data_IF_283607271599
#
_entry.id   IF_283607271599
#
_cell.length_a   1.000
_cell.length_b   1.000
_cell.length_c   1.000
_cell.angle_alpha   90.00
_cell.angle_beta   90.00
_cell.angle_gamma   90.00
#
_symmetry.space_group_name_H-M   'P 1'
#
loop_
_entity.id
_entity.type
_entity.pdbx_description
1 polymer ?
#
# COMPACT_ATOMS: atom_id res chain seq x y z
N UNK A 1 -7.26 11.84 -11.53
CA UNK A 1 -8.13 10.50 -10.99
C UNK A 1 -9.18 10.23 -11.80
N UNK A 2 -10.44 10.63 -11.34
CA UNK A 2 -11.51 10.26 -12.68
C UNK A 2 -11.62 9.88 -13.84
N UNK A 3 -10.34 10.57 -15.12
CA UNK A 3 -10.65 10.25 -16.12
C UNK A 3 -10.23 9.05 -15.89
N UNK A 4 -8.76 8.26 -15.47
CA UNK A 4 -8.35 7.07 -15.41
C UNK A 4 -9.59 5.99 -14.53
N UNK A 5 -9.89 6.47 -13.90
CA UNK A 5 -11.28 5.42 -13.11
C UNK A 5 -11.84 5.00 -14.34
N UNK A 6 -12.36 6.35 -14.80
CA UNK A 6 -13.47 5.84 -16.26
C UNK A 6 -12.69 4.90 -17.04
N UNK A 7 -11.60 5.74 -17.67
CA UNK A 7 -10.93 4.39 -18.65
C UNK A 7 -10.46 3.01 -18.59
N UNK A 8 -10.40 2.75 -17.12
CA UNK A 8 -9.81 1.62 -16.31
C UNK A 8 -10.81 0.87 -16.59
N UNK A 9 -11.83 1.14 -16.28
CA UNK A 9 -13.47 0.38 -16.42
C UNK A 9 -13.75 0.33 -18.17
N UNK A 10 -13.74 1.16 -18.74
CA UNK A 10 -14.13 0.92 -20.21
C UNK A 10 -13.28 0.29 -20.76
N UNK A 11 -12.12 0.68 -20.75
CA UNK A 11 -10.66 0.74 -21.34
C UNK A 11 -10.43 -0.65 -21.99
N UNK A 12 -11.06 -1.67 -21.68
CA UNK A 12 -11.24 -2.76 -22.34
C UNK A 12 -12.18 -2.83 -23.62
N UNK A 13 -12.93 -1.65 -24.52
CA UNK A 13 -13.93 -1.97 -25.35
C UNK A 13 -12.32 -1.78 -26.23
N UNK A 14 -12.98 -2.26 -27.84
CA UNK A 14 -11.86 -2.29 -28.80
C UNK A 14 -11.64 -0.79 -29.43
N UNK A 15 -12.75 0.07 -29.25
CA UNK A 15 -12.98 1.25 -29.20
C UNK A 15 -12.20 2.24 -28.73
N UNK A 16 -12.01 2.01 -27.82
CA UNK A 16 -10.93 2.93 -26.76
C UNK A 16 -10.01 2.24 -26.08
N UNK A 17 -9.75 1.09 -26.44
CA UNK A 17 -8.67 0.16 -26.22
C UNK A 17 -7.17 0.64 -27.41
N UNK A 18 -7.66 1.06 -28.45
CA UNK A 18 -6.54 1.58 -29.78
C UNK A 18 -6.20 2.62 -29.72
N UNK A 19 -6.99 3.49 -28.95
CA UNK A 19 -6.26 5.32 -28.10
C UNK A 19 -5.35 4.92 -27.46
N UNK A 20 -5.62 3.57 -26.02
CA UNK A 20 -4.47 3.56 -25.43
C UNK A 20 -3.58 2.55 -25.54
N UNK A 21 -3.45 2.08 -26.19
CA UNK A 21 -1.93 1.67 -26.79
C UNK A 21 -1.44 2.58 -27.78
N UNK A 22 -0.19 2.57 -27.30
CA UNK A 22 1.42 3.41 -28.01
C UNK A 22 1.29 2.60 -29.70
N UNK A 23 1.31 1.30 -29.57
CA UNK A 23 1.44 0.71 -30.96
C UNK A 23 0.30 1.51 -32.13
N UNK A 24 -0.51 2.12 -32.19
CA UNK A 24 -1.44 2.69 -32.96
C UNK A 24 -0.59 3.76 -33.63
N UNK A 25 0.26 4.84 -32.73
CA UNK A 25 0.94 5.66 -33.03
C UNK A 25 2.26 5.20 -33.99
N UNK A 26 2.71 6.18 -34.70
CA UNK A 26 3.85 5.86 -36.32
C UNK A 26 5.21 6.29 -35.68
N UNK A 27 5.32 7.40 -35.10
CA UNK A 27 6.51 8.11 -34.82
C UNK A 27 6.58 8.00 -33.47
N UNK A 28 7.93 7.81 -32.49
CA UNK A 28 8.31 8.17 -31.19
C UNK A 28 7.67 8.85 -30.32
N UNK A 29 7.26 10.19 -30.86
CA UNK A 29 6.12 11.42 -30.04
C UNK A 29 5.36 10.94 -29.90
N UNK A 30 4.53 10.50 -31.03
CA UNK A 30 2.82 10.08 -31.18
C UNK A 30 2.80 9.09 -30.54
N UNK A 31 3.81 8.27 -30.19
CA UNK A 31 3.69 7.16 -29.22
C UNK A 31 3.77 7.17 -27.77
N UNK A 32 4.77 8.50 -27.45
CA UNK A 32 4.94 8.68 -26.44
C UNK A 32 3.19 9.32 -25.55
N UNK A 33 3.32 10.66 -26.67
CA UNK A 33 1.65 11.65 -26.03
C UNK A 33 0.60 11.10 -26.69
N UNK A 34 0.38 9.66 -27.49
CA UNK A 34 -0.72 9.69 -28.16
C UNK A 34 -1.89 8.84 -26.91
N UNK A 35 -1.11 7.97 -26.01
CA UNK A 35 -1.77 7.47 -25.12
C UNK A 35 -2.63 8.15 -23.99
N UNK A 36 -1.83 9.41 -23.88
CA UNK A 36 -1.83 10.26 -23.31
C UNK A 36 -3.32 10.93 -23.51
N UNK A 37 -4.03 11.37 -24.52
CA UNK A 37 -4.47 12.37 -25.54
C UNK A 37 -5.93 12.19 -24.66
N UNK A 38 -6.40 10.74 -25.12
CA UNK A 38 -7.74 10.39 -24.19
C UNK A 38 -7.64 10.69 -22.71
N UNK A 39 -6.96 10.24 -21.80
CA UNK A 39 -7.20 10.16 -20.23
C UNK A 39 -6.65 12.21 -20.41
N UNK A 40 -6.41 13.24 -20.88
CA UNK A 40 -6.02 14.80 -20.65
C UNK A 40 -7.42 15.12 -21.06
N UNK A 41 -8.30 14.64 -22.38
CA UNK A 41 -9.23 15.29 -22.58
C UNK A 41 -10.49 15.19 -21.99
N UNK A 42 -10.57 13.64 -21.58
CA UNK A 42 -11.35 13.41 -20.44
C UNK A 42 -11.34 14.44 -19.00
N UNK A 43 -10.02 14.63 -18.70
CA UNK A 43 -9.51 15.15 -17.28
C UNK A 43 -9.87 16.42 -17.21
N UNK A 44 -9.84 17.17 -18.80
CA UNK A 44 -9.96 18.91 -19.11
C UNK A 44 -11.92 19.01 -18.99
N UNK A 45 -12.27 17.89 -19.95
CA UNK A 45 -13.92 18.16 -19.66
C UNK A 45 -14.47 18.05 -18.22
N UNK A 46 -13.94 17.00 -17.34
CA UNK A 46 -14.73 16.49 -15.82
C UNK A 46 -14.26 18.22 -15.47
N UNK A 47 -12.95 18.57 -15.00
CA UNK A 47 -12.60 19.52 -14.80
C UNK A 47 -13.04 20.66 -14.98
N UNK A 48 -13.37 20.81 -16.05
CA UNK A 48 -14.41 22.26 -16.66
C UNK A 48 -16.09 21.95 -15.70
N UNK A 49 -16.26 21.11 -15.87
CA UNK A 49 -17.60 20.15 -15.15
C UNK A 49 -17.51 20.93 -13.33
N UNK A 50 -16.75 20.46 -13.00
CA UNK A 50 -16.35 20.00 -11.42
C UNK A 50 -16.35 22.03 -11.27
N UNK A 51 -15.37 22.45 -12.25
CA UNK A 51 -15.19 24.08 -11.70
C UNK A 51 -16.18 24.53 -11.75
N UNK A 52 -16.83 24.66 -13.11
CA UNK A 52 -18.41 25.49 -13.36
C UNK A 52 -19.33 25.02 -11.98
N UNK A 53 -19.63 23.72 -11.70
CA UNK A 53 -20.56 23.37 -10.70
C UNK A 53 -20.21 23.77 -9.35
N UNK A 54 -18.86 24.67 -8.53
CA UNK A 54 -18.32 24.86 -7.70
C UNK A 54 -18.04 26.61 -7.83
N UNK A 55 -17.94 27.11 -8.84
CA UNK A 55 -17.83 28.13 -9.19
C UNK A 55 -19.14 29.32 -8.23
N UNK A 56 -20.11 28.71 -7.94
CA UNK A 56 -21.23 29.84 -7.55
C UNK A 56 -21.54 29.43 -5.90
N UNK A 57 -21.19 28.41 -5.36
CA UNK A 57 -21.68 27.41 -4.08
C UNK A 57 -20.78 27.14 -3.32
N UNK A 58 -20.43 27.87 -2.02
CA UNK A 58 -19.71 27.33 -1.08
C UNK A 58 -19.97 26.08 -0.29
N UNK A 59 -20.91 25.70 -0.29
CA UNK A 59 -21.64 24.45 0.44
C UNK A 59 -21.20 23.37 -0.77
N UNK A 60 -21.25 23.32 -2.21
CA UNK A 60 -20.82 22.49 -3.10
C UNK A 60 -19.80 22.67 -2.72
N UNK A 61 -18.37 23.83 -2.84
CA UNK A 61 -17.21 23.50 -2.66
C UNK A 61 -16.50 22.99 -1.65
N UNK A 62 -17.71 23.02 -0.15
CA UNK A 62 -16.99 22.45 0.97
C UNK A 62 -17.10 21.02 0.67
N UNK A 63 -18.74 20.58 0.55
CA UNK A 63 -18.96 19.02 0.30
C UNK A 63 -17.96 18.11 -0.82
N UNK A 64 -17.72 19.00 -2.11
CA UNK A 64 -16.41 18.35 -2.72
C UNK A 64 -15.02 18.15 -2.11
N UNK A 65 -14.63 19.47 -1.38
CA UNK A 65 -13.34 19.18 -0.71
C UNK A 65 -13.50 17.80 0.21
N UNK A 66 -14.51 17.92 1.23
CA UNK A 66 -14.67 16.75 2.32
C UNK A 66 -15.09 15.46 1.56
N UNK A 67 -15.38 15.34 0.47
CA UNK A 67 -15.29 14.06 -0.45
C UNK A 67 -14.16 13.89 -0.96
N UNK A 68 -13.27 14.95 -1.73
CA UNK A 68 -11.67 14.66 -1.90
C UNK A 68 -10.90 13.96 -0.67
N UNK A 69 -10.63 14.68 0.58
CA UNK A 69 -10.14 14.24 1.73
C UNK A 69 -10.38 13.31 2.26
N UNK A 70 -12.44 12.49 2.11
CA UNK A 70 -12.17 11.42 2.93
C UNK A 70 -11.77 10.42 2.13
N UNK A 71 -11.42 10.72 0.51
CA UNK A 71 -11.03 9.28 0.32
C UNK A 71 -9.50 9.26 -0.02
N UNK A 72 -9.27 9.92 1.07
CA UNK A 72 -7.32 9.68 2.26
C UNK A 72 -7.55 8.08 2.73
N UNK A 73 -8.53 8.00 3.23
CA UNK A 73 -9.38 6.50 3.89
C UNK A 73 -8.91 5.52 3.36
N UNK A 74 -9.73 5.69 2.37
CA UNK A 74 -9.74 4.44 0.92
C UNK A 74 -8.22 3.93 0.30
N UNK A 75 -7.67 5.21 0.47
CA UNK A 75 -6.33 4.90 -0.35
C UNK A 75 -5.39 4.75 0.78
N UNK A 76 -5.82 5.22 2.21
CA UNK A 76 -4.64 4.22 2.99
C UNK A 76 -5.02 2.78 3.17
N UNK A 77 -6.45 2.26 3.11
CA UNK A 77 -6.44 1.01 2.60
C UNK A 77 -5.81 0.56 1.66
N UNK A 78 -6.13 0.92 0.70
CA UNK A 78 -5.65 0.47 -0.90
C UNK A 78 -4.19 0.08 -0.94
N UNK A 79 -3.66 1.27 -0.04
CA UNK A 79 -1.89 1.06 0.04
C UNK A 79 -1.69 -0.28 0.78
N UNK A 80 -2.47 -0.21 2.04
CA UNK A 80 -1.81 -2.33 2.23
C UNK A 80 -2.34 -3.08 1.47
N UNK A 81 -3.89 -3.18 1.04
CA UNK A 81 -4.03 -4.16 0.46
C UNK A 81 -3.28 -4.29 -0.97
N UNK A 82 -2.55 -3.04 -1.43
CA UNK A 82 -1.50 -3.09 -2.72
C UNK A 82 -0.41 -3.91 -2.12
N UNK A 83 0.80 -3.09 -0.88
CA UNK A 83 1.39 -4.16 -0.59
C UNK A 83 1.96 -5.35 -0.30
N UNK A 84 0.04 -5.60 0.86
CA UNK A 84 0.25 -7.12 0.86
C UNK A 84 -0.02 -8.06 -0.43
N UNK A 85 -0.48 -7.71 -1.37
CA UNK A 85 -0.60 -8.43 -2.75
C UNK A 85 0.52 -8.96 -3.33
N UNK A 86 1.18 -7.86 -3.33
CA UNK A 86 2.96 -7.35 -3.88
C UNK A 86 4.14 -8.31 -3.60
N UNK A 87 3.67 -8.44 -2.16
CA UNK A 87 4.45 -9.27 -1.27
C UNK A 87 4.67 -10.49 -1.44
N UNK A 88 3.34 -10.98 -1.52
CA UNK A 88 2.94 -12.35 -1.92
C UNK A 88 2.91 -12.66 -3.45
N UNK A 89 2.50 -11.98 -4.14
CA UNK A 89 3.20 -12.51 -5.39
C UNK A 89 4.59 -12.81 -5.91
N UNK A 90 5.59 -11.88 -5.05
CA UNK A 90 6.80 -11.43 -5.74
C UNK A 90 7.27 -13.12 -4.73
N UNK A 91 6.91 -13.46 -3.63
CA UNK A 91 7.40 -14.53 -3.14
C UNK A 91 6.89 -15.73 -3.22
N UNK A 92 5.65 -15.54 -3.59
CA UNK A 92 5.02 -17.30 -4.31
C UNK A 92 5.84 -17.18 -5.72
N UNK A 93 5.75 -16.26 -6.51
CA UNK A 93 6.83 -16.31 -8.21
C UNK A 93 8.27 -17.15 -8.10
N UNK A 94 8.66 -17.03 -6.57
CA UNK A 94 9.89 -17.49 -6.08
C UNK A 94 9.69 -18.96 -6.44
N UNK A 95 10.64 -19.55 -7.40
CA UNK A 95 10.34 -21.01 -7.80
C UNK A 95 10.59 -21.67 -6.85
N UNK A 96 9.48 -22.56 -6.75
CA UNK A 96 9.47 -23.58 -5.53
C UNK A 96 9.86 -24.49 -6.46
N UNK A 97 11.11 -25.35 -5.82
CA UNK A 97 11.28 -26.64 -6.52
C UNK A 97 10.19 -27.74 -6.49
N UNK A 98 9.33 -27.70 -7.27
CA UNK A 98 8.78 -29.22 -7.30
C UNK A 98 9.01 -30.30 -7.13
N UNK A 99 10.46 -30.48 -6.29
CA UNK A 99 11.11 -31.70 -6.35
C UNK A 99 11.59 -31.10 -5.01
N UNK A 100 10.72 -30.28 -3.50
CA UNK A 100 10.73 -29.80 -2.53
C UNK A 100 10.62 -31.07 -1.48
N UNK A 101 11.54 -31.63 -0.61
CA UNK A 101 11.16 -32.27 0.79
C UNK A 101 10.01 -32.15 1.16
N UNK A 102 8.93 -32.86 1.90
CA UNK A 102 7.71 -33.07 2.82
C UNK A 102 8.76 -32.16 4.10
N UNK A 103 8.53 -31.22 4.35
CA UNK A 103 8.73 -30.32 6.15
C UNK A 103 7.97 -29.40 6.51
N UNK A 104 7.61 -30.22 7.69
CA UNK A 104 6.04 -29.56 8.32
C UNK A 104 6.82 -28.25 9.23
N UNK A 105 6.40 -26.67 8.92
CA UNK A 105 6.65 -25.91 9.95
C UNK A 105 6.45 -26.21 11.39
N UNK A 106 7.30 -25.84 12.22
CA UNK A 106 7.01 -26.04 13.27
C UNK A 106 7.02 -24.82 14.20
N UNK A 107 6.57 -25.23 15.64
CA UNK A 107 6.84 -23.78 16.61
C UNK A 107 8.21 -22.79 16.52
N UNK A 108 9.45 -23.83 16.39
CA UNK A 108 10.64 -22.43 16.01
C UNK A 108 10.33 -21.34 14.58
N UNK A 109 9.37 -22.03 13.76
CA UNK A 109 9.29 -21.31 12.51
C UNK A 109 8.41 -19.68 12.60
N UNK A 110 7.24 -20.04 13.88
CA UNK A 110 6.50 -18.93 14.33
C UNK A 110 7.51 -17.90 15.16
N UNK A 111 8.19 -18.74 16.02
CA UNK A 111 8.86 -17.86 17.32
C UNK A 111 9.89 -17.04 16.40
N UNK A 112 10.68 -17.45 14.78
CA UNK A 112 11.18 -16.41 14.53
C UNK A 112 10.84 -15.38 13.42
N UNK A 113 9.33 -15.73 13.15
CA UNK A 113 8.48 -14.61 13.10
C UNK A 113 8.59 -13.35 13.99
N UNK A 114 7.74 -13.71 15.16
CA UNK A 114 8.29 -13.22 16.87
C UNK A 114 9.39 -12.38 17.09
N UNK A 115 10.36 -13.23 16.69
CA UNK A 115 12.11 -12.66 16.93
C UNK A 115 12.19 -11.59 16.22
N UNK A 116 11.26 -11.65 14.64
CA UNK A 116 11.80 -11.21 13.65
C UNK A 116 11.15 -9.39 14.13
N UNK A 117 9.52 -9.63 13.96
CA UNK A 117 8.76 -8.47 14.81
C UNK A 117 9.44 -8.00 16.01
N UNK A 118 10.21 -8.39 17.19
CA UNK A 118 10.82 -7.79 18.00
C UNK A 118 12.38 -6.96 17.32
N UNK A 119 13.12 -7.65 16.80
CA UNK A 119 14.14 -7.19 15.91
C UNK A 119 14.21 -6.04 15.19
N UNK A 120 13.22 -6.04 14.04
CA UNK A 120 12.96 -5.21 13.25
C UNK A 120 12.09 -3.90 13.99
N UNK A 121 11.25 -4.43 14.47
CA UNK A 121 10.98 -3.25 15.61
C UNK A 121 12.03 -2.03 16.69
N UNK A 122 12.86 -3.04 17.13
CA UNK A 122 13.83 -2.57 17.63
C UNK A 122 14.64 -1.44 17.53
N UNK A 123 14.96 -2.13 16.27
CA UNK A 123 16.10 -1.65 14.97
C UNK A 123 15.47 -0.03 14.58
N UNK A 124 14.47 -0.12 14.24
CA UNK A 124 13.55 0.95 13.80
C UNK A 124 13.44 1.65 14.92
N UNK A 125 13.05 1.68 15.93
CA UNK A 125 13.01 2.46 17.08
C UNK A 125 14.25 3.25 17.24
N UNK A 126 15.65 1.96 17.87
CA UNK A 126 17.04 2.93 17.92
C UNK A 126 17.31 3.52 16.90
N UNK A 127 16.69 3.76 15.36
CA UNK A 127 16.96 4.48 14.31
C UNK A 127 16.89 5.68 14.13
N UNK A 128 15.09 5.10 14.63
CA UNK A 128 14.87 7.07 14.71
C UNK A 128 14.74 7.72 16.14
N UNK A 129 14.96 7.18 17.47
CA UNK A 129 15.10 7.58 18.20
C UNK A 129 16.33 7.75 18.26
N UNK A 130 17.25 7.46 17.99
CA UNK A 130 18.94 7.59 18.69
C UNK A 130 19.21 8.46 17.37
N UNK A 131 19.68 7.65 16.44
CA UNK A 131 20.26 7.81 15.36
C UNK A 131 19.81 8.88 14.55
N UNK A 132 18.58 9.41 14.23
CA UNK A 132 18.30 10.45 13.36
C UNK A 132 18.35 11.45 14.18
N UNK A 133 17.65 11.00 15.48
CA UNK A 133 17.77 12.98 16.30
C UNK A 133 19.26 12.85 16.77
N UNK A 134 19.85 11.73 17.49
CA UNK A 134 21.49 12.61 17.16
C UNK A 134 21.83 13.42 15.84
N UNK A 135 22.11 12.64 14.31
CA UNK A 135 22.21 13.30 13.33
C UNK A 135 21.84 14.93 12.84
N UNK A 136 20.67 15.03 13.44
CA UNK A 136 19.72 16.53 13.37
C UNK A 136 20.03 17.56 14.84
N UNK A 137 20.36 17.03 15.84
CA UNK A 137 20.77 18.06 17.29
C UNK A 137 19.50 18.38 17.29
N UNK A 138 18.64 17.13 17.74
CA UNK A 138 17.42 17.16 18.56
C UNK A 138 17.55 16.49 19.80
N UNK A 139 16.46 16.88 20.68
CA UNK A 139 16.71 16.01 21.98
C UNK A 139 15.56 14.63 21.64
N UNK A 140 16.54 14.23 21.90
CA UNK A 140 15.81 12.17 21.81
C UNK A 140 14.64 12.43 22.98
N UNK A 141 13.46 11.97 22.54
CA UNK A 141 12.58 11.73 23.78
C UNK A 141 12.76 10.05 23.56
N UNK A 142 13.29 9.42 24.41
CA UNK A 142 13.58 7.99 24.62
C UNK A 142 12.57 7.14 24.73
N UNK A 143 11.69 7.70 25.67
CA UNK A 143 10.55 7.21 27.06
C UNK A 143 9.65 7.33 25.54
N UNK A 144 9.17 8.40 24.76
CA UNK A 144 8.34 7.81 23.74
C UNK A 144 8.75 6.96 22.44
N UNK A 145 10.36 6.85 22.57
CA UNK A 145 10.28 5.48 21.59
C UNK A 145 10.65 4.48 22.09
N UNK A 146 10.65 3.89 23.38
CA UNK A 146 10.27 2.95 24.05
C UNK A 146 9.11 2.38 24.41
N UNK A 147 8.34 3.12 24.87
CA UNK A 147 6.87 3.30 24.28
C UNK A 147 6.58 2.38 23.21
N UNK A 148 6.66 3.60 22.04
CA UNK A 148 6.74 2.68 20.44
C UNK A 148 6.90 1.45 20.88
N UNK A 149 7.89 0.82 20.69
CA UNK A 149 8.58 -0.17 20.80
C UNK A 149 7.89 -1.14 21.82
N UNK A 150 7.13 -0.84 22.74
CA UNK A 150 6.49 -1.80 23.74
C UNK A 150 4.92 -2.32 23.25
N UNK A 151 4.47 -1.02 22.54
CA UNK A 151 3.12 -1.24 21.98
C UNK A 151 2.68 -1.51 20.45
N UNK A 152 4.12 -1.52 19.31
CA UNK A 152 4.23 -2.09 18.23
C UNK A 152 4.35 -2.94 18.25
N UNK A 153 5.23 -3.49 19.32
CA UNK A 153 6.27 -4.89 19.29
C UNK A 153 5.01 -5.88 19.70
N UNK A 154 3.93 -5.54 20.79
CA UNK A 154 2.95 -6.22 21.17
C UNK A 154 1.88 -6.10 20.62
N UNK A 155 1.64 -5.38 19.68
CA UNK A 155 0.65 -5.67 18.56
C UNK A 155 0.43 -6.38 17.40
N UNK A 156 1.82 -6.27 16.81
CA UNK A 156 2.58 -7.20 15.84
C UNK A 156 2.59 -8.36 16.73
N UNK A 157 2.60 -8.74 17.38
CA UNK A 157 3.08 -10.03 18.57
C UNK A 157 1.88 -10.76 18.65
N UNK A 158 0.22 -9.73 18.76
CA UNK A 158 -0.88 -10.24 19.04
C UNK A 158 -1.38 -10.51 17.83
N UNK A 159 -1.39 -9.93 16.59
CA UNK A 159 -1.72 -10.19 15.13
C UNK A 159 -1.06 -11.66 14.67
N UNK A 160 0.27 -11.72 14.94
CA UNK A 160 0.96 -12.86 14.92
C UNK A 160 0.36 -14.27 15.70
N UNK A 161 0.21 -14.05 16.83
CA UNK A 161 -0.41 -14.98 17.68
C UNK A 161 -1.94 -15.41 16.83
N UNK A 162 -3.09 -14.25 16.71
CA UNK A 162 -4.06 -14.86 15.98
C UNK A 162 -3.74 -15.06 14.42
N UNK A 163 -2.79 -15.34 13.76
CA UNK A 163 -2.68 -15.79 12.30
C UNK A 163 -1.83 -17.07 12.90
N UNK A 164 -1.11 -17.54 13.95
CA UNK A 164 -0.75 -18.81 14.06
C UNK A 164 -0.89 -20.00 13.40
N UNK A 165 -2.00 -20.20 13.07
CA UNK A 165 -2.46 -21.30 12.56
C UNK A 165 -2.44 -21.32 10.67
N UNK A 166 -2.11 -20.19 10.43
CA UNK A 166 -1.52 -19.72 8.63
C UNK A 166 0.10 -20.28 9.06
N UNK A 167 0.66 -20.19 9.89
CA UNK A 167 2.20 -20.67 9.94
C UNK A 167 2.30 -22.06 10.71
N UNK A 168 1.93 -22.45 11.32
CA UNK A 168 1.87 -23.94 11.85
C UNK A 168 0.23 -24.42 11.85
N UNK A 169 -0.06 -25.03 10.69
CA UNK A 169 -1.46 -25.53 10.37
C UNK A 169 -1.11 -26.80 10.81
N UNK A 170 -2.56 -27.23 10.99
CA UNK A 170 -2.75 -29.07 11.02
C UNK A 170 -2.72 -30.06 10.35
N UNK A 171 -2.39 -29.48 9.11
CA UNK A 171 -2.18 -30.04 7.88
C UNK A 171 -0.43 -30.45 7.78
N UNK A 172 0.01 -31.52 7.73
CA UNK A 172 1.60 -32.23 7.54
C UNK A 172 1.88 -32.09 6.57
N UNK A 173 1.08 -31.75 5.29
CA UNK A 173 2.16 -31.96 3.69
C UNK A 173 2.62 -31.03 3.27
N UNK A 174 2.77 -29.96 4.15
CA UNK A 174 3.93 -28.80 3.95
C UNK A 174 5.29 -28.97 3.10
N UNK A 175 5.65 -28.86 2.28
CA UNK A 175 7.20 -28.27 1.66
C UNK A 175 8.65 -27.18 2.02
N UNK A 176 9.56 -27.81 2.22
CA UNK A 176 10.43 -27.32 2.17
C UNK A 176 10.41 -25.62 1.84
N UNK A 177 9.98 -25.27 0.56
CA UNK A 177 9.57 -24.43 -0.01
C UNK A 177 8.73 -23.76 0.16
N UNK A 178 7.20 -24.14 0.34
CA UNK A 178 5.89 -23.24 0.84
C UNK A 178 6.50 -22.54 2.55
N UNK A 179 7.14 -23.74 3.31
CA UNK A 179 7.54 -22.98 4.74
C UNK A 179 8.80 -21.68 4.38
N UNK A 180 9.92 -22.25 3.35
CA UNK A 180 10.58 -20.60 3.34
C UNK A 180 9.72 -19.21 2.32
N UNK A 181 8.80 -19.97 2.16
CA UNK A 181 7.93 -18.40 1.28
C UNK A 181 6.89 -17.98 2.14
N UNK A 182 6.65 -18.87 3.29
CA UNK A 182 5.60 -17.94 3.89
C UNK A 182 6.65 -17.18 4.85
N UNK A 183 7.57 -17.82 5.66
CA UNK A 183 8.50 -17.11 6.48
C UNK A 183 9.01 -15.79 5.73
N UNK A 184 9.73 -15.56 4.63
CA UNK A 184 10.08 -14.83 3.86
C UNK A 184 8.70 -13.27 3.75
N UNK A 185 7.84 -14.26 3.30
CA UNK A 185 6.29 -12.81 3.30
C UNK A 185 6.02 -12.66 4.61
N UNK A 186 6.17 -12.99 5.51
CA UNK A 186 5.80 -12.80 7.17
C UNK A 186 7.36 -12.07 7.69
N UNK A 187 8.43 -11.88 7.42
CA UNK A 187 9.06 -11.36 7.42
C UNK A 187 9.16 -9.99 6.90
N UNK A 188 8.55 -10.26 5.71
CA UNK A 188 9.02 -8.54 5.07
C UNK A 188 7.74 -8.02 5.29
N UNK A 189 6.39 -8.60 5.81
CA UNK A 189 5.33 -7.77 6.26
C UNK A 189 5.42 -7.42 7.39
N UNK A 190 5.62 -7.99 8.39
CA UNK A 190 6.18 -7.28 10.12
C UNK A 190 7.15 -6.14 9.53
N UNK A 191 8.34 -6.47 8.70
CA UNK A 191 9.28 -5.19 8.26
C UNK A 191 8.19 -3.89 8.21
N UNK A 192 7.36 -4.18 7.29
CA UNK A 192 6.64 -3.01 6.65
C UNK A 192 5.83 -2.41 8.00
N UNK A 193 4.95 -3.72 8.27
CA UNK A 193 4.20 -2.91 9.78
C UNK A 193 4.85 -2.33 10.49
N UNK A 194 5.91 -2.64 10.74
CA UNK A 194 6.83 -2.01 11.78
C UNK A 194 7.54 -0.21 11.66
N UNK A 195 7.22 -0.83 10.39
CA UNK A 195 7.73 0.81 9.44
C UNK A 195 6.74 1.72 9.24
N UNK A 196 5.26 1.63 9.12
CA UNK A 196 4.01 1.73 8.89
C UNK A 196 3.51 2.89 10.33
N UNK A 197 4.44 1.69 11.48
CA UNK A 197 3.71 1.86 12.56
C UNK A 197 4.62 3.22 13.41
N UNK A 198 5.62 2.72 12.91
CA UNK A 198 7.01 3.86 13.19
C UNK A 198 6.44 5.33 12.41
N UNK A 199 6.32 5.53 11.63
CA UNK A 199 6.19 6.32 10.50
C UNK A 199 4.76 7.00 11.59
N UNK A 200 3.62 6.51 11.87
CA UNK A 200 2.60 7.25 12.58
C UNK A 200 2.57 7.70 13.62
N UNK A 201 4.14 6.68 14.75
CA UNK A 201 4.15 7.09 15.67
C UNK A 201 5.00 8.87 15.94
N UNK A 202 5.92 8.60 14.91
CA UNK A 202 6.58 10.06 14.63
C UNK A 202 5.72 11.43 14.43
N UNK A 203 4.65 10.91 13.27
CA UNK A 203 3.65 12.21 12.95
C UNK A 203 2.71 12.36 13.92
N UNK A 204 2.49 11.63 14.73
CA UNK A 204 1.54 11.82 15.91
C UNK A 204 2.02 12.25 17.31
N UNK A 205 3.25 11.40 17.86
CA UNK A 205 3.75 11.78 18.79
C UNK A 205 5.13 12.81 19.15
N UNK A 206 5.80 13.01 17.81
CA UNK A 206 6.74 13.51 17.51
C UNK A 206 6.33 15.07 16.77
N UNK A 207 7.61 16.21 17.01
CA UNK A 207 7.49 17.26 15.69
C UNK A 207 8.41 16.79 14.58
N UNK A 208 7.46 17.40 13.58
CA UNK A 208 7.80 17.25 11.83
C UNK A 208 9.40 17.30 11.85
N UNK A 209 9.88 16.56 11.34
CA UNK A 209 11.26 16.30 10.79
C UNK A 209 11.51 16.21 9.03
N UNK A 210 12.14 17.00 8.52
CA UNK A 210 12.42 16.86 6.75
C UNK A 210 12.72 15.43 6.70
N UNK A 211 13.72 14.78 7.67
CA UNK A 211 13.51 13.42 6.83
C UNK A 211 12.27 12.34 6.25
N UNK A 212 10.94 13.14 7.38
CA UNK A 212 9.76 12.72 7.17
C UNK A 212 9.14 12.51 5.92
N UNK A 213 9.50 13.86 5.50
CA UNK A 213 8.72 14.11 4.01
C UNK A 213 9.42 13.35 3.27
N UNK A 214 10.51 12.78 3.44
CA UNK A 214 11.48 12.33 1.99
C UNK A 214 11.14 10.25 2.49
N UNK A 215 10.93 10.07 3.50
CA UNK A 215 9.93 8.92 3.70
C UNK A 215 8.69 9.00 3.45
N UNK A 216 8.64 9.80 3.51
CA UNK A 216 6.94 9.78 2.77
C UNK A 216 7.10 9.40 0.76
N UNK A 217 7.67 9.94 0.47
CA UNK A 217 8.28 9.88 -1.04
C UNK A 217 8.29 8.54 -1.52
N UNK A 218 9.23 7.67 -0.41
CA UNK A 218 9.80 6.60 -0.69
C UNK A 218 8.43 5.44 -0.56
N UNK A 219 7.87 5.80 0.49
CA UNK A 219 7.02 5.21 1.01
C UNK A 219 5.20 4.81 -0.07
N UNK A 220 4.97 6.37 -0.65
CA UNK A 220 4.67 6.52 -2.07
C UNK A 220 5.08 5.59 -3.05
N UNK A 221 6.12 5.94 -3.37
CA UNK A 221 6.70 5.15 -4.91
C UNK A 221 6.68 3.26 -4.17
N UNK A 222 7.06 3.24 -3.47
CA UNK A 222 6.62 1.99 -2.98
C UNK A 222 5.42 0.98 -2.99
N UNK A 223 4.28 2.10 -2.95
CA UNK A 223 3.02 0.89 -2.56
C UNK A 223 2.13 1.67 -3.97
N UNK A 224 2.72 2.81 -4.64
CA UNK A 224 2.37 3.05 -6.19
C UNK A 224 2.85 1.68 -7.01
N UNK A 225 4.44 1.31 -7.19
CA UNK A 225 4.72 0.05 -7.76
C UNK A 225 4.06 -1.21 -7.41
N UNK A 226 4.04 -1.26 -6.00
CA UNK A 226 3.40 -2.51 -5.51
C UNK A 226 1.66 -2.14 -5.83
N UNK A 227 1.08 -1.67 -6.14
CA UNK A 227 -0.33 -1.39 -7.21
C UNK A 227 -0.43 -1.51 -8.11
N UNK A 228 0.49 -1.04 -9.48
CA UNK A 228 0.91 -1.58 -10.59
C UNK A 228 1.36 -3.28 -10.50
N UNK A 229 1.83 -3.56 -9.52
CA UNK A 229 2.11 -4.33 -10.03
C UNK A 229 1.23 -5.66 -9.62
N UNK A 230 0.23 -5.55 -8.35
CA UNK A 230 -0.62 -6.03 -7.69
C UNK A 230 -1.55 -6.50 -8.58
N UNK A 231 -1.91 -5.19 -9.42
CA UNK A 231 -2.91 -5.06 -10.52
C UNK A 231 -2.45 -5.74 -11.85
N UNK A 232 -1.22 -5.53 -12.54
CA UNK A 232 -0.99 -6.41 -13.57
C UNK A 232 -0.92 -7.66 -13.42
N UNK A 233 -0.06 -7.91 -12.41
CA UNK A 233 0.41 -9.62 -12.34
C UNK A 233 -0.91 -10.07 -12.06
N UNK A 234 -2.04 -9.75 -11.11
CA UNK A 234 -3.60 -10.34 -10.92
C UNK A 234 -3.81 -10.90 -12.61
N UNK A 235 -3.65 -12.16 -12.80
CA UNK A 235 -4.25 -13.05 -13.49
C UNK A 235 -5.91 -13.98 -13.66
N UNK A 236 -6.00 -13.74 -12.21
CA UNK A 236 -6.82 -14.84 -11.77
C UNK A 236 -7.61 -13.56 -10.65
N UNK A 237 -8.50 -12.70 -10.87
CA UNK A 237 -9.43 -12.49 -10.24
C UNK A 237 -11.31 -12.03 -10.95
N UNK A 238 -12.02 -11.72 -10.06
CA UNK A 238 -13.57 -12.53 -10.47
C UNK A 238 -14.46 -11.10 -10.73
N UNK A 239 -13.09 -9.61 -10.73
CA UNK A 239 -13.41 -8.46 -10.61
C UNK A 239 -13.46 -7.99 -12.37
N UNK A 240 -14.26 -8.24 -13.31
CA UNK A 240 -13.86 -8.41 -14.71
C UNK A 240 -13.52 -6.62 -15.04
N UNK A 241 -13.26 -5.84 -14.28
CA UNK A 241 -12.96 -4.62 -14.60
C UNK A 241 -11.17 -4.00 -14.42
N UNK A 242 -10.58 -5.01 -13.97
CA UNK A 242 -9.17 -4.63 -13.73
C UNK A 242 -8.78 -5.49 -14.72
N UNK A 243 -7.94 -4.79 -15.69
CA UNK A 243 -7.09 -6.07 -16.96
C UNK A 243 -5.82 -5.89 -17.46
N UNK A 244 -4.86 -6.74 -17.77
CA UNK A 244 -2.99 -5.93 -17.53
C UNK A 244 -3.32 -5.08 -18.06
N UNK A 245 -4.07 -4.59 -19.44
CA UNK A 245 -4.29 -3.52 -20.39
C UNK A 245 -4.58 -2.21 -19.48
N UNK A 246 -5.62 -2.49 -18.75
CA UNK A 246 -6.18 -1.11 -17.59
C UNK A 246 -5.15 -0.86 -16.69
N UNK A 247 -4.48 -1.87 -16.38
CA UNK A 247 -3.67 -1.84 -14.79
C UNK A 247 -3.14 -0.34 -14.75
N UNK A 248 -2.39 0.43 -15.54
CA UNK A 248 -2.24 1.41 -15.74
C UNK A 248 -2.49 2.25 -15.39
N UNK A 249 -3.52 2.41 -15.89
CA UNK A 249 -4.82 3.27 -16.06
C UNK A 249 -5.27 3.42 -14.13
N UNK A 250 -5.27 2.05 -13.83
CA UNK A 250 -5.82 2.23 -12.27
C UNK A 250 -4.50 2.61 -11.32
N UNK A 251 -3.08 2.19 -11.68
CA UNK A 251 -2.49 3.08 -10.87
C UNK A 251 -2.00 4.32 -11.17
N UNK A 252 -2.06 4.89 -12.13
CA UNK A 252 -2.32 6.48 -11.99
C UNK A 252 -3.25 7.03 -11.52
N UNK A 253 -4.62 6.66 -11.60
CA UNK A 253 -5.79 6.53 -10.88
C UNK A 253 -5.37 6.75 -9.46
N UNK A 254 -4.50 5.70 -8.92
CA UNK A 254 -4.54 5.42 -7.16
C UNK A 254 -3.54 6.43 -7.09
N UNK A 255 -2.30 7.04 -8.04
CA UNK A 255 -1.18 8.15 -7.32
C UNK A 255 -2.12 9.01 -7.14
N UNK A 256 -2.58 9.27 -8.49
CA UNK A 256 -3.40 10.85 -8.50
C UNK A 256 -4.26 11.14 -7.52
N UNK A 257 -5.28 10.02 -6.65
CA UNK A 257 -6.19 9.94 -6.55
C UNK A 257 -5.58 10.35 -4.41
N UNK A 258 -4.61 9.22 -4.55
CA UNK A 258 -4.16 9.59 -2.88
C UNK A 258 -3.08 11.02 -2.96
N UNK A 259 -2.20 11.19 -3.99
CA UNK A 259 -2.09 12.71 -3.98
C UNK A 259 -3.10 13.76 -3.94
N UNK A 260 -3.97 14.13 -4.45
CA UNK A 260 -4.86 15.33 -4.44
C UNK A 260 -5.83 15.11 -3.30
N UNK A 261 -6.06 13.90 -2.77
CA UNK A 261 -6.53 13.74 -1.78
C UNK A 261 -5.88 14.07 -0.05
N UNK A 262 -4.38 14.28 -0.47
CA UNK A 262 -3.16 14.62 0.60
C UNK A 262 -3.27 16.15 0.51
N UNK A 263 -3.28 16.82 -1.02
CA UNK A 263 -3.50 18.41 -1.24
C UNK A 263 -5.02 19.04 -0.59
N UNK A 264 -5.67 18.17 -1.33
CA UNK A 264 -7.54 18.56 -0.52
C UNK A 264 -7.27 19.02 1.25
N UNK A 265 -6.75 17.82 1.76
CA UNK A 265 -6.77 17.62 2.78
C UNK A 265 -5.92 18.69 3.68
N UNK A 266 -4.81 18.51 3.55
CA UNK A 266 -3.93 20.27 3.84
C UNK A 266 -4.42 21.28 3.55
N UNK A 267 -5.13 21.85 2.70
CA UNK A 267 -5.71 22.99 2.62
C UNK A 267 -7.08 22.94 3.57
N UNK A 268 -7.67 22.15 4.11
CA UNK A 268 -8.99 21.41 5.23
C UNK A 268 -8.70 21.39 6.29
N UNK A 269 -7.21 21.34 6.37
CA UNK A 269 -6.65 20.94 7.79
C UNK A 269 -6.35 22.62 8.31
N UNK A 270 -6.07 23.76 7.41
CA UNK A 270 -5.61 24.87 7.73
C UNK A 270 -6.89 25.56 7.83
N UNK A 271 -8.42 24.90 7.28
CA UNK A 271 -9.47 25.56 7.75
C UNK A 271 -10.49 24.89 8.49
N UNK A 272 -10.38 24.01 8.92
CA UNK A 272 -11.13 22.63 9.56
C UNK A 272 -9.98 22.44 10.85
N UNK A 273 -10.01 23.47 11.95
CA UNK A 273 -8.91 22.73 13.10
C UNK A 273 -8.94 21.47 13.83
N UNK A 274 -10.18 21.28 13.23
CA UNK A 274 -11.03 19.68 14.29
C UNK A 274 -10.04 18.39 13.31
N UNK A 275 -9.52 18.44 12.29
CA UNK A 275 -8.66 17.53 11.71
C UNK A 275 -7.08 17.42 12.04
N UNK A 276 -6.81 18.25 12.58
CA UNK A 276 -5.52 18.16 13.43
C UNK A 276 -4.58 18.95 12.11
N UNK A 277 -3.36 18.78 12.39
CA UNK A 277 -2.47 19.24 11.67
C UNK A 277 -2.37 18.08 10.26
N UNK A 278 -1.78 18.39 9.20
CA UNK A 278 -1.57 17.57 7.86
C UNK A 278 -0.85 16.74 8.86
N UNK A 279 0.52 16.63 9.42
CA UNK A 279 1.17 15.87 9.82
C UNK A 279 0.72 14.16 10.78
N UNK A 280 -0.68 14.80 11.42
CA UNK A 280 -1.31 13.87 11.83
C UNK A 280 -2.02 13.22 11.44
N UNK A 281 -2.92 13.91 10.28
CA UNK A 281 -3.41 13.28 9.61
C UNK A 281 -3.02 12.03 8.40
N UNK A 282 -1.75 12.43 8.07
CA UNK A 282 -0.75 11.70 7.68
C UNK A 282 -0.24 10.42 8.30
N UNK A 283 -0.37 10.86 9.04
CA UNK A 283 -0.43 9.42 10.83
C UNK A 283 -1.12 8.78 10.47
N UNK A 284 -2.64 9.13 10.63
CA UNK A 284 -3.53 8.18 10.77
C UNK A 284 -3.69 7.54 9.47
N UNK A 285 -3.34 8.23 8.44
CA UNK A 285 -3.24 7.13 7.07
C UNK A 285 -2.04 6.14 7.65
N UNK A 286 -1.08 6.09 7.69
CA UNK A 286 -0.33 4.99 8.07
C UNK A 286 -0.73 4.00 9.59
N UNK A 287 -1.37 4.41 9.96
CA UNK A 287 -2.41 3.65 11.37
C UNK A 287 -3.12 2.97 10.46
N UNK A 288 -4.24 3.30 9.32
CA UNK A 288 -4.78 2.96 8.96
C UNK A 288 -4.21 1.69 7.73
N UNK A 289 -3.21 1.77 7.14
CA UNK A 289 -2.37 0.82 6.47
C UNK A 289 -2.01 -0.08 6.91
N UNK A 290 -1.41 0.68 8.13
CA UNK A 290 -0.80 -0.70 9.33
C UNK A 290 -1.69 -1.98 9.81
N UNK A 291 -3.21 -1.37 9.82
CA UNK A 291 -3.88 -1.92 10.45
C UNK A 291 -4.68 -3.09 9.36
N UNK A 292 -4.97 -2.64 7.93
CA UNK A 292 -4.74 -3.45 6.68
C UNK A 292 -3.80 -4.10 7.06
N UNK A 293 -2.27 -3.88 7.14
CA UNK A 293 -1.64 -5.23 7.07
C UNK A 293 -1.40 -6.38 7.72
N UNK A 294 -2.22 -5.77 8.83
CA UNK A 294 -2.08 -7.09 10.03
C UNK A 294 -3.50 -7.95 10.26
N UNK A 295 -4.40 -6.93 9.74
CA UNK A 295 -6.12 -7.45 9.63
C UNK A 295 -5.66 -8.69 8.28
N UNK A 296 -4.77 -8.57 7.73
CA UNK A 296 -4.42 -8.84 6.18
C UNK A 296 -3.50 -10.10 6.19
N UNK A 297 -2.54 -10.30 7.42
CA UNK A 297 -1.45 -11.18 7.51
C UNK A 297 -1.55 -12.96 7.63
N UNK A 298 -2.82 -13.21 8.26
CA UNK A 298 -3.25 -14.77 8.04
C UNK A 298 -3.23 -15.04 7.09
N UNK A 299 -4.06 -14.16 5.87
CA UNK A 299 -4.01 -14.89 4.46
C UNK A 299 -3.05 -14.54 3.64
N UNK A 300 -1.74 -13.69 4.07
CA UNK A 300 -0.50 -13.39 3.34
C UNK A 300 0.36 -14.68 3.47
N UNK A 301 0.33 -15.27 5.35
CA UNK A 301 1.15 -16.60 5.29
C UNK A 301 0.97 -17.43 5.44
N UNK A 302 -0.90 -17.89 4.97
CA UNK A 302 -1.10 -19.22 4.30
C UNK A 302 -0.52 -20.15 3.63
N UNK A 303 -0.46 -21.25 3.26
CA UNK A 303 0.10 -21.75 2.32
C UNK A 303 -0.46 -21.79 1.34
N UNK A 304 -0.28 -21.12 0.09
CA UNK A 304 -0.53 -20.98 -1.24
C UNK A 304 -0.97 -22.19 -2.01
N UNK A 305 -2.74 -22.21 -1.77
CA UNK A 305 -3.55 -23.00 -2.89
C UNK A 305 -2.98 -23.35 -3.78
N UNK A 306 -2.19 -24.09 -4.41
CA UNK A 306 -1.53 -24.50 -6.08
C UNK A 306 -3.31 -24.78 -6.41
N UNK A 307 -4.16 -24.39 -6.86
CA UNK A 307 -5.23 -25.14 -7.94
C UNK A 307 -5.05 -25.51 -8.68
N UNK A 308 -4.85 -26.49 -9.16
CA UNK A 308 -3.81 -27.93 -10.17
C UNK A 308 -4.26 -26.70 -11.39
N UNK A 309 -3.40 -26.01 -12.35
CA UNK A 309 -3.78 -25.94 -14.05
C UNK A 309 -3.51 -27.20 -14.54
N UNK A 310 -3.83 -28.41 -14.31
CA UNK A 310 -3.99 -29.47 -15.11
C UNK A 310 -5.16 -30.19 -14.46
N UNK A 311 -6.56 -29.38 -15.31
CA UNK A 311 -7.08 -29.72 -16.09
C UNK A 311 -8.09 -28.66 -16.80
N UNK A 312 -8.34 -29.12 -18.36
CA UNK A 312 -9.62 -28.39 -19.08
C UNK A 312 -8.19 -27.36 -19.65
#
# INVERSE_FOLDING_TARGET
MISYIFLGIIGNKSSINKWLLADRYSSFLTRLLGPLILPLLLMSIISTIILLTIAGDKNIRDLWAVSLASLFVLWSIGQGLALKTSIRDLVLRSKSSKKSEIKTPTSWDFQRLILGAFIFTAIIGVFRGIIVTNFIGTDSDLVSWMIYYIVCFSLIAIFLQIAKDGIVPLDTSWTKGDRNRVHRTGQLLILLIAWHLSSAWSRLFENGNSAMLFEEIILVIITVVSAVWAMSNRNRSSINFISKDTAILWAIAFGFGYAGSITVMSGLTESLPILGDVSQTLGVGHVLTAITLLMGFKGSISRPIEFNSEEE
#
